data_IF_421729328047
#
_entry.id   IF_421729328047
#
_cell.length_a   1.000
_cell.length_b   1.000
_cell.length_c   1.000
_cell.angle_alpha   90.00
_cell.angle_beta   90.00
_cell.angle_gamma   90.00
#
_symmetry.space_group_name_H-M   'P 1'
#
loop_
_entity.id
_entity.type
_entity.pdbx_description
1 polymer ?
#
# COMPACT_ATOMS: atom_id res chain seq x y z
N UNK A 1 23.69 22.77 -2.98
CA UNK A 1 22.77 22.70 -3.72
C UNK A 1 22.78 21.73 -4.89
N UNK A 2 22.17 20.50 -4.33
CA UNK A 2 22.05 19.21 -5.70
C UNK A 2 21.30 17.62 -5.06
N UNK A 3 20.74 17.91 -3.48
CA UNK A 3 20.36 16.57 -2.71
C UNK A 3 18.94 16.86 -3.35
N UNK A 4 18.49 18.13 -3.62
CA UNK A 4 16.93 17.99 -3.71
C UNK A 4 16.35 16.75 -4.70
N UNK A 5 17.37 16.81 -5.76
CA UNK A 5 17.15 16.33 -6.73
C UNK A 5 16.92 14.81 -6.85
N UNK A 6 18.07 14.42 -5.56
CA UNK A 6 17.96 12.61 -5.41
C UNK A 6 16.78 12.46 -4.58
N UNK A 7 16.34 13.31 -3.76
CA UNK A 7 15.28 12.41 -2.81
C UNK A 7 13.72 12.55 -3.87
N UNK A 8 13.62 13.32 -4.74
CA UNK A 8 12.30 13.08 -5.81
C UNK A 8 12.33 11.58 -6.45
N UNK A 9 13.20 11.17 -7.09
CA UNK A 9 13.15 9.93 -7.63
C UNK A 9 12.97 8.89 -6.69
N UNK A 10 13.50 8.72 -5.51
CA UNK A 10 13.45 8.03 -4.19
C UNK A 10 12.15 7.87 -3.97
N UNK A 11 11.42 9.05 -3.53
CA UNK A 11 9.76 9.29 -3.23
C UNK A 11 9.12 8.39 -4.42
N UNK A 12 9.81 8.87 -5.20
CA UNK A 12 8.93 8.34 -6.65
C UNK A 12 8.97 6.62 -6.71
N UNK A 13 10.12 6.11 -6.79
CA UNK A 13 10.39 4.58 -6.69
C UNK A 13 9.40 3.97 -5.48
N UNK A 14 9.64 4.72 -4.35
CA UNK A 14 8.73 3.75 -3.23
C UNK A 14 7.03 4.50 -3.06
N UNK A 15 7.01 5.12 -3.81
CA UNK A 15 4.89 4.81 -4.21
C UNK A 15 4.60 4.08 -5.12
N UNK A 16 6.03 3.73 -6.24
CA UNK A 16 5.36 2.70 -7.04
C UNK A 16 5.05 1.07 -6.11
N UNK A 17 6.35 1.13 -5.11
CA UNK A 17 6.57 0.03 -4.58
C UNK A 17 5.02 0.05 -3.86
N UNK A 18 4.42 0.73 -3.13
CA UNK A 18 2.99 0.87 -2.79
C UNK A 18 2.11 0.76 -3.38
N UNK A 19 1.75 1.56 -4.63
CA UNK A 19 0.54 1.29 -5.90
C UNK A 19 0.83 0.18 -6.18
N UNK A 20 1.89 -1.02 -6.57
CA UNK A 20 1.59 -2.37 -6.83
C UNK A 20 0.33 -3.10 -5.94
N UNK A 21 1.22 -3.18 -4.81
CA UNK A 21 0.59 -4.08 -3.80
C UNK A 21 -0.83 -3.68 -4.02
N UNK A 22 -1.32 -2.33 -3.66
CA UNK A 22 -2.65 -1.64 -3.52
C UNK A 22 -3.42 -2.37 -4.55
N UNK A 23 -2.98 -1.74 -5.23
CA UNK A 23 -3.72 -3.01 -6.58
C UNK A 23 -3.74 -4.23 -6.94
N UNK A 24 -2.93 -5.24 -6.67
CA UNK A 24 -3.56 -6.36 -6.57
C UNK A 24 -4.22 -6.35 -5.51
N UNK A 25 -4.28 -5.61 -4.12
CA UNK A 25 -4.98 -5.93 -3.49
C UNK A 25 -6.48 -5.88 -3.97
N UNK A 26 -7.18 -4.75 -4.63
CA UNK A 26 -8.02 -4.07 -5.17
C UNK A 26 -8.70 -5.43 -6.46
N UNK A 27 -7.28 -6.14 -7.48
CA UNK A 27 -7.54 -6.99 -8.10
C UNK A 27 -8.16 -8.17 -7.18
N UNK A 28 -8.10 -8.47 -6.36
CA UNK A 28 -8.66 -9.50 -5.16
C UNK A 28 -9.71 -9.20 -4.55
N UNK A 29 -10.75 -8.21 -4.98
CA UNK A 29 -11.88 -7.98 -4.41
C UNK A 29 -11.57 -7.54 -3.36
N UNK A 30 -10.23 -6.72 -2.55
CA UNK A 30 -10.56 -6.19 -1.30
C UNK A 30 -9.60 -4.67 -1.24
N UNK A 31 -9.80 -3.91 -0.37
CA UNK A 31 -9.18 -2.93 0.10
C UNK A 31 -8.21 -2.39 1.15
N UNK A 32 -7.44 -1.77 1.05
CA UNK A 32 -6.55 -1.57 1.85
C UNK A 32 -6.71 -0.48 3.46
N UNK A 33 -6.33 -0.79 4.15
CA UNK A 33 -6.41 -0.66 5.66
C UNK A 33 -5.57 -0.09 6.37
N UNK A 34 -5.03 1.01 7.04
CA UNK A 34 -4.03 1.57 7.93
C UNK A 34 -4.61 0.55 9.63
N UNK A 35 -5.48 1.09 9.81
CA UNK A 35 -5.88 0.32 11.49
C UNK A 35 -6.39 -0.83 11.96
N UNK A 36 -5.80 -1.64 10.62
CA UNK A 36 -6.67 -3.46 10.43
C UNK A 36 -7.83 -3.56 9.75
N UNK A 37 -8.32 -4.72 9.86
CA UNK A 37 -9.57 -5.22 9.28
C UNK A 37 -11.34 -4.69 9.84
N UNK A 38 -11.58 -4.03 9.32
CA UNK A 38 -12.94 -3.85 10.57
C UNK A 38 -13.81 -5.69 10.46
N UNK A 39 -14.32 -6.49 11.51
CA UNK A 39 -15.77 -7.01 11.16
C UNK A 39 -16.60 -6.42 10.34
N UNK A 40 -16.53 -7.18 9.30
CA UNK A 40 -16.99 -8.63 8.99
C UNK A 40 -15.37 -8.73 7.70
N UNK A 41 -14.81 -7.96 7.63
CA UNK A 41 -13.66 -8.38 6.53
C UNK A 41 -12.37 -8.88 7.35
N UNK A 42 -11.82 -9.87 6.57
CA UNK A 42 -10.38 -10.55 6.85
C UNK A 42 -9.66 -10.12 6.41
N UNK A 43 -8.01 -10.06 6.97
CA UNK A 43 -6.75 -10.04 6.74
C UNK A 43 -6.17 -10.99 5.29
N UNK A 44 -6.35 -10.29 4.35
CA UNK A 44 -6.02 -11.14 3.39
C UNK A 44 -4.84 -11.01 2.60
N UNK A 45 -3.58 -10.06 2.94
CA UNK A 45 -2.71 -9.40 3.00
C UNK A 45 -2.05 -8.55 3.27
N UNK A 46 -0.98 -7.81 2.86
CA UNK A 46 -0.43 -6.93 3.15
C UNK A 46 -0.32 -5.17 1.58
N UNK A 47 -0.52 -4.33 1.80
CA UNK A 47 -0.38 -3.32 1.01
C UNK A 47 0.32 -2.33 1.10
N UNK A 48 0.86 -2.09 2.42
CA UNK A 48 2.18 -1.53 2.50
C UNK A 48 2.99 -2.45 3.77
N UNK A 49 4.10 -1.17 4.27
CA UNK A 49 4.68 -2.05 5.42
C UNK A 49 3.88 -1.60 6.32
N UNK A 50 2.56 -0.35 6.39
CA UNK A 50 1.91 -0.03 7.29
C UNK A 50 0.27 -0.12 7.04
N UNK A 51 -0.48 -0.71 5.77
CA UNK A 51 -1.19 -0.93 5.70
C UNK A 51 -1.67 -2.49 5.41
N UNK A 52 -2.64 -2.84 5.83
CA UNK A 52 -2.98 -4.36 5.32
C UNK A 52 -4.29 -4.28 4.27
N UNK A 53 -4.29 -5.77 3.78
CA UNK A 53 -5.20 -5.86 2.92
C UNK A 53 -6.30 -6.02 3.23
N UNK A 54 -7.61 -5.87 3.46
CA UNK A 54 -8.91 -6.55 3.93
C UNK A 54 -9.92 -6.95 2.89
N UNK A 55 -10.58 -7.90 3.04
CA UNK A 55 -11.91 -8.19 2.34
C UNK A 55 -13.02 -9.14 2.75
N UNK A 56 -13.86 -8.90 2.91
CA UNK A 56 -15.46 -9.20 3.58
C UNK A 56 -15.24 -10.66 2.88
#
# INVERSE_FOLDING_TARGET
>A
MKILFLLFPLILLLVQGAAGSSARCRRRGGFCSFDGCSSPSKPIGKCSAVSVCCKR
#
